data_IF_726048487438
#
_entry.id   IF_726048487438
#
_cell.length_a   1.000
_cell.length_b   1.000
_cell.length_c   1.000
_cell.angle_alpha   90.00
_cell.angle_beta   90.00
_cell.angle_gamma   90.00
#
_symmetry.space_group_name_H-M   'P 1'
#
loop_
_entity.id
_entity.type
_entity.pdbx_description
1 polymer ?
#
# COMPACT_ATOMS: atom_id res chain seq x y z
N UNK A 1 -21.25 -39.54 -41.45
CA UNK A 1 -20.60 -38.85 -42.58
C UNK A 1 -19.56 -37.81 -41.78
N UNK A 2 -18.43 -38.21 -41.65
CA UNK A 2 -17.37 -38.17 -42.59
C UNK A 2 -17.51 -36.95 -43.63
N UNK A 3 -15.93 -36.20 -43.51
CA UNK A 3 -15.57 -35.51 -44.23
C UNK A 3 -15.97 -35.37 -46.02
N UNK A 4 -15.79 -33.99 -46.13
CA UNK A 4 -15.55 -33.35 -47.30
C UNK A 4 -15.13 -32.19 -46.59
N UNK A 5 -13.47 -32.29 -46.12
CA UNK A 5 -12.55 -32.09 -46.98
C UNK A 5 -12.49 -30.59 -47.09
N UNK A 6 -11.94 -29.51 -46.75
CA UNK A 6 -10.59 -29.59 -47.18
C UNK A 6 -10.24 -28.94 -48.19
N UNK A 7 -10.23 -27.57 -49.06
CA UNK A 7 -10.15 -26.69 -50.18
C UNK A 7 -9.69 -25.18 -49.41
N UNK A 8 -10.12 -24.86 -49.04
CA UNK A 8 -8.96 -23.09 -48.59
C UNK A 8 -7.97 -23.36 -47.33
N UNK A 9 -7.03 -24.23 -48.10
CA UNK A 9 -5.28 -24.00 -47.22
C UNK A 9 -4.66 -24.34 -48.13
N UNK A 10 -4.20 -24.02 -49.05
CA UNK A 10 -3.10 -23.69 -50.23
C UNK A 10 -3.53 -23.26 -51.25
N UNK A 11 -2.88 -21.71 -50.92
CA UNK A 11 -2.07 -20.60 -51.84
C UNK A 11 -0.50 -19.84 -51.37
N UNK A 12 0.25 -20.20 -51.54
CA UNK A 12 1.15 -19.22 -51.76
C UNK A 12 1.68 -18.56 -50.92
N UNK A 13 2.74 -18.04 -49.60
CA UNK A 13 3.71 -18.86 -49.44
C UNK A 13 5.05 -18.22 -50.22
N UNK A 14 6.18 -17.87 -50.20
CA UNK A 14 7.02 -17.26 -50.49
C UNK A 14 7.31 -15.84 -50.52
N UNK A 15 7.87 -15.12 -49.52
CA UNK A 15 8.61 -14.44 -50.23
C UNK A 15 9.55 -13.81 -48.88
N UNK A 16 10.80 -13.95 -48.48
CA UNK A 16 12.14 -13.92 -47.55
C UNK A 16 12.93 -13.26 -48.29
N UNK A 17 13.55 -12.37 -47.66
CA UNK A 17 14.71 -11.73 -47.46
C UNK A 17 14.92 -10.76 -46.52
N UNK A 18 15.96 -11.11 -46.07
CA UNK A 18 16.81 -9.99 -44.99
C UNK A 18 17.56 -9.09 -45.32
N UNK A 19 17.65 -7.67 -44.61
CA UNK A 19 18.87 -6.86 -44.80
C UNK A 19 19.41 -6.57 -43.53
N UNK A 20 20.89 -6.88 -43.30
CA UNK A 20 21.40 -6.21 -42.22
C UNK A 20 22.41 -4.87 -42.46
N UNK A 21 22.95 -4.98 -41.64
CA UNK A 21 23.85 -3.37 -41.42
C UNK A 21 23.61 -2.12 -41.68
N UNK A 22 24.06 -1.12 -41.05
CA UNK A 22 25.47 -0.84 -40.73
C UNK A 22 25.77 0.05 -38.69
N UNK A 23 26.37 -0.01 -38.11
CA UNK A 23 27.25 0.40 -37.24
C UNK A 23 28.54 0.64 -37.62
N UNK A 24 28.87 2.34 -37.26
CA UNK A 24 30.73 2.41 -37.27
C UNK A 24 30.77 2.43 -35.88
N UNK A 25 32.05 2.06 -36.04
CA UNK A 25 32.62 2.07 -34.64
C UNK A 25 33.69 3.30 -34.81
N UNK A 26 34.84 2.99 -34.26
CA UNK A 26 36.41 3.60 -34.00
C UNK A 26 35.82 5.25 -33.60
N UNK A 27 36.86 5.97 -32.53
CA UNK A 27 38.19 5.81 -31.75
C UNK A 27 38.13 5.11 -30.41
N UNK A 28 39.41 4.61 -30.41
CA UNK A 28 40.15 4.14 -28.96
C UNK A 28 41.28 4.47 -28.43
N UNK A 29 41.56 4.79 -27.13
CA UNK A 29 43.38 4.68 -26.55
C UNK A 29 43.65 6.35 -26.52
N UNK A 30 44.77 6.44 -25.40
CA UNK A 30 44.99 5.43 -25.03
C UNK A 30 45.28 5.83 -23.08
N UNK A 31 45.76 5.60 -22.39
CA UNK A 31 45.71 5.47 -21.26
C UNK A 31 47.24 5.59 -20.58
N UNK A 32 47.29 5.91 -19.83
CA UNK A 32 49.36 5.81 -19.44
C UNK A 32 48.90 6.02 -17.30
N UNK A 33 49.90 5.09 -16.81
CA UNK A 33 49.24 4.69 -15.21
C UNK A 33 50.81 4.86 -14.70
N UNK A 34 51.00 5.51 -13.54
CA UNK A 34 51.27 5.51 -12.32
C UNK A 34 50.99 5.84 -11.38
N UNK A 35 51.37 5.05 -9.87
CA UNK A 35 52.16 4.79 -9.24
C UNK A 35 52.96 6.17 -8.96
N UNK A 36 53.41 6.10 -7.40
CA UNK A 36 53.42 5.36 -6.51
C UNK A 36 53.35 5.91 -4.91
N UNK A 37 52.88 5.45 -3.62
CA UNK A 37 53.07 5.17 -2.47
C UNK A 37 53.85 6.18 -1.25
N UNK A 38 54.12 5.51 0.05
CA UNK A 38 55.20 6.25 0.82
C UNK A 38 54.17 7.13 2.16
N UNK A 39 54.32 7.00 3.20
CA UNK A 39 54.35 7.41 4.32
C UNK A 39 55.33 7.76 5.23
N UNK A 40 55.14 8.29 6.35
CA UNK A 40 55.78 8.38 7.62
C UNK A 40 56.78 9.92 7.60
N UNK A 41 57.43 10.90 8.28
CA UNK A 41 57.83 10.22 9.53
C UNK A 41 58.05 11.55 10.55
N UNK A 42 57.56 11.60 11.93
CA UNK A 42 57.68 12.24 13.35
C UNK A 42 58.66 13.54 13.35
N UNK A 43 58.47 14.67 14.32
CA UNK A 43 58.54 14.54 15.21
C UNK A 43 57.91 16.13 16.20
N UNK A 44 58.01 16.48 17.54
CA UNK A 44 58.01 15.20 18.52
C UNK A 44 58.99 16.56 19.02
N UNK A 45 58.70 17.38 20.05
CA UNK A 45 58.97 18.02 21.55
C UNK A 45 57.75 18.31 22.13
N UNK A 46 57.11 18.16 23.68
CA UNK A 46 57.72 17.77 24.93
C UNK A 46 58.77 18.52 25.77
N UNK A 47 58.44 18.18 27.16
CA UNK A 47 58.55 18.47 28.59
C UNK A 47 58.01 20.41 29.04
N UNK A 48 57.76 20.40 30.34
CA UNK A 48 57.95 20.00 31.70
C UNK A 48 56.57 20.61 32.39
N UNK A 49 56.18 19.59 33.09
CA UNK A 49 56.08 19.52 34.91
C UNK A 49 56.51 21.50 35.46
N UNK A 50 55.69 21.83 36.49
CA UNK A 50 55.30 21.21 37.77
C UNK A 50 53.55 21.38 37.80
N UNK A 51 53.24 21.38 39.49
CA UNK A 51 53.10 20.04 40.51
C UNK A 51 52.32 19.94 41.50
N UNK A 52 52.44 18.56 42.43
CA UNK A 52 51.84 19.03 43.86
C UNK A 52 50.24 18.96 44.62
N UNK A 53 50.24 17.48 44.75
CA UNK A 53 50.18 17.45 46.37
C UNK A 53 48.22 17.54 46.60
N UNK A 54 47.10 16.27 46.60
CA UNK A 54 46.04 16.05 47.37
C UNK A 54 45.49 16.92 48.14
N UNK A 55 44.30 16.84 47.81
CA UNK A 55 43.44 16.69 48.94
C UNK A 55 41.68 15.95 48.42
N UNK A 56 41.21 15.33 49.35
CA UNK A 56 39.87 14.74 48.71
C UNK A 56 38.47 15.92 49.43
N UNK A 57 37.55 16.28 48.63
CA UNK A 57 36.21 16.20 48.83
C UNK A 57 35.18 16.38 47.36
N UNK A 58 33.64 16.10 47.87
CA UNK A 58 33.15 15.42 46.70
C UNK A 58 32.63 16.68 46.45
N UNK A 59 32.42 17.08 44.88
CA UNK A 59 31.03 18.10 44.25
C UNK A 59 30.14 17.59 43.56
N UNK A 60 28.75 18.32 43.52
CA UNK A 60 27.90 17.62 42.66
C UNK A 60 28.48 18.75 41.13
N UNK A 61 28.53 18.11 40.13
CA UNK A 61 28.43 18.74 39.05
C UNK A 61 27.40 18.70 37.86
N UNK A 62 26.35 19.55 37.92
CA UNK A 62 25.28 20.05 37.05
C UNK A 62 26.24 19.94 35.47
N UNK A 63 25.21 18.82 34.62
CA UNK A 63 25.41 19.00 33.48
C UNK A 63 24.63 20.01 33.04
N UNK A 64 25.00 21.02 32.00
CA UNK A 64 24.49 21.79 31.64
C UNK A 64 24.15 21.26 29.96
N UNK A 65 22.69 20.78 30.27
CA UNK A 65 21.88 20.03 28.75
C UNK A 65 22.21 21.59 27.81
N UNK A 66 23.22 21.36 26.83
CA UNK A 66 22.47 22.45 25.60
C UNK A 66 21.54 21.55 24.48
N UNK A 67 20.69 22.49 24.28
CA UNK A 67 19.45 21.83 23.41
C UNK A 67 19.71 22.54 22.21
N UNK A 68 20.30 20.95 21.16
CA UNK A 68 20.79 20.52 19.63
C UNK A 68 19.67 21.03 19.19
N UNK A 69 18.82 21.99 18.70
CA UNK A 69 17.19 22.42 18.13
C UNK A 69 17.61 20.83 16.98
N UNK A 70 17.17 20.09 17.12
CA UNK A 70 17.37 19.17 15.89
C UNK A 70 16.35 19.19 14.65
N UNK A 71 17.32 19.91 13.92
CA UNK A 71 16.28 20.16 12.30
C UNK A 71 15.80 19.05 11.70
N UNK A 72 14.50 18.79 11.63
CA UNK A 72 14.25 17.79 10.92
C UNK A 72 14.37 18.52 9.54
N UNK A 73 15.75 17.73 8.77
CA UNK A 73 15.71 17.59 7.23
C UNK A 73 14.43 17.05 6.60
N UNK A 74 13.86 17.56 5.74
CA UNK A 74 12.81 17.41 4.92
C UNK A 74 13.36 16.47 3.64
N UNK A 75 13.42 15.45 3.84
CA UNK A 75 13.98 14.99 3.01
C UNK A 75 13.87 15.51 1.40
N UNK A 76 15.24 15.92 0.69
CA UNK A 76 15.29 16.65 -0.34
C UNK A 76 14.70 16.20 -1.18
N UNK A 77 13.73 16.71 -2.09
CA UNK A 77 13.00 16.57 -3.19
C UNK A 77 13.70 16.17 -4.40
N UNK A 78 14.10 15.48 -4.85
CA UNK A 78 14.96 14.96 -6.32
C UNK A 78 14.53 15.31 -7.10
N UNK A 79 14.22 16.14 -8.44
CA UNK A 79 13.80 16.16 -9.41
C UNK A 79 14.05 15.20 -9.95
N UNK A 80 13.58 14.45 -10.61
CA UNK A 80 14.04 13.24 -11.39
C UNK A 80 13.58 13.81 -13.20
N UNK A 81 12.92 14.56 -13.36
CA UNK A 81 12.93 14.66 -14.89
C UNK A 81 11.62 16.28 -14.87
N UNK A 82 11.95 17.38 -15.52
CA UNK A 82 10.76 18.18 -16.01
C UNK A 82 10.72 18.38 -17.72
N UNK A 83 9.49 18.61 -18.08
CA UNK A 83 9.06 19.32 -19.48
C UNK A 83 9.70 20.68 -19.52
N UNK A 84 10.68 21.24 -21.22
CA UNK A 84 11.28 22.43 -21.37
C UNK A 84 10.54 23.82 -21.01
N UNK A 85 8.81 23.16 -20.87
CA UNK A 85 7.60 24.35 -20.67
C UNK A 85 7.38 23.81 -18.87
N UNK A 86 8.39 23.32 -18.08
CA UNK A 86 7.91 22.93 -16.98
C UNK A 86 6.47 22.81 -16.38
N UNK A 87 5.17 22.44 -17.79
CA UNK A 87 4.22 21.78 -17.32
C UNK A 87 4.10 20.38 -16.91
N UNK A 88 4.88 19.84 -17.34
CA UNK A 88 4.95 18.48 -16.60
C UNK A 88 6.20 18.09 -15.70
N UNK A 89 6.24 17.21 -14.79
CA UNK A 89 7.65 17.18 -14.15
C UNK A 89 7.51 15.44 -13.51
N UNK A 90 8.56 14.98 -13.13
CA UNK A 90 8.79 14.16 -12.13
C UNK A 90 9.92 14.16 -10.74
N UNK A 91 9.76 13.55 -9.71
CA UNK A 91 10.69 14.06 -8.58
C UNK A 91 10.35 12.50 -7.37
N UNK A 92 11.35 12.60 -6.94
CA UNK A 92 11.08 11.67 -5.96
C UNK A 92 10.58 12.07 -4.18
N UNK A 93 9.77 11.88 -3.69
CA UNK A 93 9.00 12.29 -2.26
C UNK A 93 9.79 11.28 -1.70
N UNK A 94 9.33 11.34 -0.11
CA UNK A 94 9.57 10.43 0.84
C UNK A 94 9.66 8.73 0.88
N UNK A 95 9.91 8.30 1.44
CA UNK A 95 9.96 6.37 1.03
C UNK A 95 10.55 5.87 -0.32
N UNK A 96 11.15 6.63 -1.40
CA UNK A 96 10.67 6.36 -2.74
C UNK A 96 9.59 6.59 -3.65
N UNK A 97 8.66 7.38 -2.86
CA UNK A 97 7.56 7.54 -3.48
C UNK A 97 7.84 8.21 -4.82
N UNK A 98 7.78 7.53 -5.91
CA UNK A 98 7.63 8.32 -7.65
C UNK A 98 5.96 9.80 -7.62
N UNK A 99 6.79 10.91 -7.74
CA UNK A 99 5.23 12.03 -7.86
C UNK A 99 5.36 12.37 -9.25
N UNK A 100 4.47 12.19 -9.87
CA UNK A 100 4.79 12.52 -11.66
C UNK A 100 3.20 13.71 -11.34
N UNK A 101 3.19 14.95 -12.31
CA UNK A 101 2.65 16.06 -12.74
C UNK A 101 1.96 15.66 -13.95
N UNK A 102 1.40 15.90 -14.90
CA UNK A 102 1.22 15.99 -15.80
C UNK A 102 1.08 17.66 -16.47
N UNK A 103 1.11 17.69 -17.96
CA UNK A 103 0.41 18.99 -18.32
C UNK A 103 -0.93 19.50 -17.68
N UNK A 104 -1.66 18.59 -17.81
CA UNK A 104 -2.67 19.42 -16.77
C UNK A 104 -2.64 19.79 -16.02
N UNK A 105 -1.96 19.89 -15.37
CA UNK A 105 -1.81 20.33 -13.59
C UNK A 105 -2.09 18.96 -12.99
N UNK A 106 -2.50 17.77 -13.44
CA UNK A 106 -3.26 16.47 -12.46
C UNK A 106 -2.02 15.99 -11.46
N UNK A 107 -1.62 15.78 -10.03
CA UNK A 107 -0.53 15.48 -9.77
C UNK A 107 -1.13 13.43 -9.44
N UNK A 108 -0.12 12.56 -9.53
CA UNK A 108 -0.33 11.31 -9.61
C UNK A 108 1.07 10.75 -8.52
N UNK A 109 0.65 9.90 -7.32
CA UNK A 109 1.53 9.63 -6.74
C UNK A 109 1.94 8.04 -6.70
N UNK A 110 2.50 7.39 -7.21
CA UNK A 110 3.04 5.76 -7.20
C UNK A 110 4.17 5.35 -6.66
N UNK A 111 3.49 4.67 -5.55
CA UNK A 111 4.95 3.54 -4.72
C UNK A 111 5.94 2.36 -5.75
N UNK A 112 6.75 2.18 -5.96
CA UNK A 112 7.37 1.11 -6.78
C UNK A 112 7.34 -0.01 -5.78
N UNK A 113 7.93 -0.75 -6.63
CA UNK A 113 7.63 -2.34 -5.82
C UNK A 113 8.94 -2.83 -6.31
N UNK A 114 10.49 -2.39 -5.56
CA UNK A 114 11.26 -3.38 -5.40
C UNK A 114 11.76 -4.36 -4.66
N UNK A 115 11.17 -5.42 -5.21
CA UNK A 115 11.10 -6.71 -5.00
C UNK A 115 11.35 -7.89 -5.98
N UNK A 116 12.25 -8.85 -5.37
CA UNK A 116 12.70 -10.18 -6.26
C UNK A 116 11.48 -11.45 -6.47
N UNK A 117 11.16 -11.41 -7.81
CA UNK A 117 10.22 -12.63 -8.25
C UNK A 117 10.00 -13.90 -7.78
N UNK A 118 11.21 -13.97 -7.07
CA UNK A 118 11.78 -15.02 -5.88
C UNK A 118 10.91 -15.09 -4.65
N UNK A 119 10.15 -14.37 -4.24
CA UNK A 119 9.71 -13.40 -2.85
C UNK A 119 8.63 -14.39 -2.51
N UNK A 120 7.78 -14.62 -3.10
CA UNK A 120 6.45 -15.23 -3.39
C UNK A 120 6.41 -16.90 -2.67
N UNK A 121 7.57 -17.41 -2.65
CA UNK A 121 7.70 -18.82 -2.43
C UNK A 121 7.10 -19.17 -1.20
N UNK A 122 7.67 -18.30 -0.07
CA UNK A 122 6.54 -18.29 1.06
C UNK A 122 5.50 -18.51 1.57
N UNK A 123 4.74 -17.33 1.07
CA UNK A 123 3.07 -17.14 0.70
C UNK A 123 2.28 -18.00 -0.50
N UNK A 124 2.57 -18.39 -1.45
CA UNK A 124 2.54 -19.55 -1.95
C UNK A 124 2.66 -20.78 -1.27
N UNK A 125 3.48 -21.21 -0.53
CA UNK A 125 3.78 -22.54 0.33
C UNK A 125 2.45 -22.45 1.24
N UNK A 126 2.29 -21.22 1.73
CA UNK A 126 1.45 -20.97 2.89
C UNK A 126 0.30 -21.09 2.92
N UNK A 127 -0.27 -20.60 1.69
CA UNK A 127 -2.02 -20.95 0.82
C UNK A 127 -2.00 -22.13 0.51
N UNK A 128 -0.92 -22.95 -0.24
CA UNK A 128 -0.97 -24.43 -0.36
C UNK A 128 -0.99 -25.35 0.91
N UNK A 129 -0.46 -24.90 2.01
CA UNK A 129 -0.78 -25.26 3.41
C UNK A 129 -2.75 -25.35 3.71
N UNK A 130 -3.36 -24.23 3.22
CA UNK A 130 -4.47 -24.23 3.94
C UNK A 130 -5.15 -25.17 2.37
N UNK A 131 -4.94 -24.86 1.58
CA UNK A 131 -5.62 -26.13 0.17
C UNK A 131 -5.71 -27.45 0.84
N UNK A 132 -4.95 -27.86 1.16
CA UNK A 132 -4.32 -29.05 1.80
C UNK A 132 -4.70 -29.28 2.93
N UNK A 133 -5.18 -28.52 4.13
CA UNK A 133 -5.65 -28.82 4.84
C UNK A 133 -7.62 -28.70 5.17
N UNK A 134 -7.71 -28.06 4.19
CA UNK A 134 -9.16 -27.72 3.86
C UNK A 134 -10.05 -28.58 2.67
N UNK A 135 -8.65 -29.21 1.83
CA UNK A 135 -9.50 -30.84 0.88
C UNK A 135 -10.25 -31.37 1.00
N UNK A 136 -10.12 -31.73 2.81
CA UNK A 136 -11.11 -32.99 2.78
C UNK A 136 -12.68 -32.22 3.46
N UNK A 137 -12.92 -31.05 3.56
CA UNK A 137 -13.88 -30.04 3.54
C UNK A 137 -14.59 -29.52 2.11
N UNK A 138 -13.84 -30.13 1.01
CA UNK A 138 -13.94 -29.36 -0.01
C UNK A 138 -14.05 -27.90 -0.56
N UNK A 139 -13.18 -27.30 0.07
CA UNK A 139 -13.27 -25.95 0.13
C UNK A 139 -12.35 -25.31 -1.16
N UNK A 140 -12.41 -24.66 -1.89
CA UNK A 140 -11.91 -24.52 -3.26
C UNK A 140 -10.72 -22.83 -2.59
N UNK A 141 -9.51 -23.36 -2.98
CA UNK A 141 -8.70 -22.25 -2.03
C UNK A 141 -7.69 -21.29 -3.17
N UNK A 142 -7.91 -19.81 -3.50
CA UNK A 142 -7.71 -18.83 -4.41
C UNK A 142 -6.61 -18.34 -3.64
N UNK A 143 -5.63 -17.40 -5.28
CA UNK A 143 -4.67 -16.66 -4.51
C UNK A 143 -5.23 -15.55 -5.67
N UNK A 144 -5.32 -14.81 -5.04
CA UNK A 144 -5.36 -12.95 -6.33
C UNK A 144 -4.23 -11.88 -5.34
N UNK A 145 -3.36 -11.83 -6.00
CA UNK A 145 -2.34 -10.55 -5.76
C UNK A 145 -2.44 -9.38 -6.27
N UNK A 146 -2.87 -8.06 -5.70
CA UNK A 146 -3.30 -7.19 -6.12
C UNK A 146 -2.20 -6.69 -6.22
N UNK A 147 -2.17 -5.90 -7.58
CA UNK A 147 -0.65 -4.78 -8.48
C UNK A 147 -0.76 -3.66 -7.28
N UNK A 148 -0.27 -2.35 -7.32
CA UNK A 148 0.05 -1.43 -6.92
C UNK A 148 -0.13 -0.25 -8.30
N UNK A 149 -0.63 1.02 -8.00
CA UNK A 149 -0.56 1.54 -9.55
C UNK A 149 0.80 1.66 -9.93
N UNK A 150 2.08 1.43 -9.45
CA UNK A 150 3.21 1.55 -9.94
C UNK A 150 3.55 0.40 -10.74
N UNK A 151 2.74 0.03 -11.18
CA UNK A 151 2.73 -1.48 -12.34
C UNK A 151 2.31 -0.94 -13.51
N UNK A 152 1.46 0.30 -13.72
CA UNK A 152 0.61 0.45 -14.51
C UNK A 152 0.87 1.99 -15.43
N UNK A 153 1.11 2.93 -14.10
CA UNK A 153 1.10 4.39 -14.32
C UNK A 153 2.44 4.98 -14.29
N UNK A 154 3.38 4.14 -14.14
CA UNK A 154 4.87 4.35 -14.10
C UNK A 154 5.70 5.50 -14.71
N UNK A 155 5.75 5.95 -15.21
CA UNK A 155 6.30 6.90 -16.62
C UNK A 155 7.60 6.15 -16.69
N UNK A 156 7.84 6.19 -18.17
CA UNK A 156 9.05 5.36 -18.59
C UNK A 156 10.22 5.83 -17.92
N UNK A 157 11.04 4.20 -18.00
CA UNK A 157 12.32 5.07 -17.11
C UNK A 157 12.58 4.90 -15.25
N UNK A 158 11.59 4.81 -15.05
CA UNK A 158 11.50 5.18 -13.85
C UNK A 158 11.25 3.73 -13.05
N UNK A 159 10.31 2.90 -13.46
CA UNK A 159 10.61 0.96 -13.23
C UNK A 159 11.09 0.50 -14.37
N UNK A 160 11.10 -0.90 -13.99
CA UNK A 160 10.86 -2.12 -15.23
C UNK A 160 9.52 -2.73 -14.92
N UNK A 161 8.64 -1.83 -16.14
CA UNK A 161 7.38 -2.18 -16.17
C UNK A 161 7.03 -3.75 -16.25
N UNK A 162 5.99 -4.53 -15.78
CA UNK A 162 5.66 -5.63 -15.60
C UNK A 162 6.64 -6.24 -14.47
N UNK A 163 7.11 -5.37 -13.61
CA UNK A 163 7.91 -5.89 -12.39
C UNK A 163 6.95 -6.62 -11.29
N UNK A 164 5.86 -6.34 -10.77
CA UNK A 164 4.50 -7.00 -9.88
C UNK A 164 4.30 -7.90 -10.62
N UNK A 165 3.81 -8.24 -11.94
CA UNK A 165 3.16 -9.26 -12.68
C UNK A 165 4.13 -10.21 -13.35
N UNK A 166 5.79 -10.47 -13.06
CA UNK A 166 6.85 -10.81 -12.66
C UNK A 166 6.70 -11.37 -11.49
N UNK A 167 6.17 -11.02 -10.43
CA UNK A 167 6.48 -11.47 -9.08
C UNK A 167 5.28 -12.51 -8.67
N UNK A 168 4.04 -11.91 -9.42
CA UNK A 168 2.60 -11.94 -8.94
C UNK A 168 2.93 -14.19 -9.95
N UNK A 169 3.24 -14.19 -11.48
CA UNK A 169 3.46 -14.94 -12.59
C UNK A 169 4.17 -16.25 -11.34
N UNK A 170 5.53 -15.45 -10.97
CA UNK A 170 6.75 -15.85 -10.31
C UNK A 170 6.13 -17.24 -9.09
N UNK A 171 4.82 -16.04 -8.10
CA UNK A 171 4.32 -16.72 -6.90
C UNK A 171 3.32 -17.87 -7.40
N UNK A 172 2.29 -17.96 -8.32
CA UNK A 172 1.52 -18.86 -8.50
C UNK A 172 2.67 -19.81 -9.41
N UNK A 173 3.49 -19.90 -9.87
CA UNK A 173 4.36 -21.10 -10.19
C UNK A 173 4.76 -21.65 -9.00
N UNK A 174 4.78 -21.44 -8.10
CA UNK A 174 5.17 -21.91 -6.30
C UNK A 174 3.83 -22.28 -5.96
N UNK A 175 2.65 -22.07 -6.42
CA UNK A 175 1.55 -23.00 -5.60
C UNK A 175 1.68 -24.62 -5.62
N UNK A 176 0.94 -25.30 -4.97
CA UNK A 176 0.13 -26.80 -5.30
C UNK A 176 -1.04 -26.49 -6.60
N UNK A 177 -1.06 -27.88 -7.08
CA UNK A 177 -2.17 -27.50 -8.16
C UNK A 177 -3.34 -27.29 -7.85
N UNK A 178 -3.59 -27.76 -6.54
CA UNK A 178 -5.03 -27.69 -6.11
C UNK A 178 -5.60 -26.19 -5.53
N UNK A 179 -4.86 -25.11 -5.51
CA UNK A 179 -5.11 -23.73 -5.84
C UNK A 179 -5.29 -22.91 -6.89
N UNK A 180 -6.08 -22.22 -7.07
CA UNK A 180 -6.52 -21.91 -8.65
C UNK A 180 -6.11 -20.21 -8.13
N UNK A 181 -5.02 -19.39 -8.97
CA UNK A 181 -4.31 -18.36 -8.92
C UNK A 181 -5.22 -17.42 -9.82
N UNK A 182 -5.22 -16.73 -9.37
CA UNK A 182 -6.61 -15.31 -10.04
C UNK A 182 -5.32 -14.63 -10.39
N UNK A 183 -5.43 -14.10 -11.64
CA UNK A 183 -4.69 -13.19 -12.52
C UNK A 183 -5.45 -11.89 -12.99
N UNK A 184 -5.46 -10.92 -12.39
CA UNK A 184 -5.84 -10.04 -12.67
C UNK A 184 -5.81 -8.89 -13.60
N UNK A 185 -4.24 -9.56 -14.20
CA UNK A 185 -3.65 -8.13 -14.94
C UNK A 185 -4.65 -7.79 -16.48
N UNK A 186 -5.12 -8.81 -16.92
CA UNK A 186 -5.97 -8.89 -18.56
C UNK A 186 -6.88 -7.34 -17.76
N UNK A 187 -7.51 -8.19 -16.60
CA UNK A 187 -8.73 -7.14 -16.41
C UNK A 187 -8.65 -5.82 -15.85
N UNK A 188 -7.49 -5.91 -15.46
CA UNK A 188 -6.78 -4.01 -15.23
C UNK A 188 -6.40 -3.50 -16.12
N UNK A 189 -5.17 -4.44 -17.46
CA UNK A 189 -4.83 -3.51 -18.51
C UNK A 189 -5.83 -3.35 -19.58
N UNK A 190 -7.02 -3.94 -19.70
CA UNK A 190 -8.60 -3.40 -20.20
C UNK A 190 -9.25 -1.96 -19.84
N UNK A 191 -8.88 -1.61 -18.47
CA UNK A 191 -9.04 -0.43 -18.15
C UNK A 191 -8.19 0.44 -17.75
N UNK A 192 -7.15 0.47 -18.67
CA UNK A 192 -6.21 1.82 -18.27
C UNK A 192 -6.26 3.13 -17.76
N UNK A 193 -7.56 3.41 -19.18
CA UNK A 193 -8.31 4.81 -19.15
C UNK A 193 -8.92 5.23 -18.71
N UNK A 194 -9.70 4.01 -17.56
CA UNK A 194 -10.64 4.58 -16.20
C UNK A 194 -10.01 4.83 -14.98
N UNK A 195 -10.38 5.60 -14.18
CA UNK A 195 -9.73 5.68 -12.63
C UNK A 195 -9.88 4.56 -11.56
N UNK A 196 -8.97 3.17 -12.00
CA UNK A 196 -9.04 2.16 -11.74
C UNK A 196 -7.68 2.08 -10.16
N UNK A 197 -7.42 2.91 -10.43
CA UNK A 197 -6.42 3.31 -9.24
C UNK A 197 -6.28 5.19 -8.72
N UNK A 198 -6.30 4.93 -7.32
CA UNK A 198 -6.43 6.34 -6.84
C UNK A 198 -5.23 7.32 -7.56
N UNK A 199 -5.43 8.40 -7.47
CA UNK A 199 -3.94 9.56 -7.19
C UNK A 199 -3.27 10.09 -5.86
N UNK A 200 -4.09 10.12 -5.38
CA UNK A 200 -3.26 10.62 -3.84
C UNK A 200 -3.40 9.39 -3.00
N UNK A 201 -3.61 8.15 -3.40
CA UNK A 201 -3.83 6.93 -2.03
C UNK A 201 -3.24 5.67 -2.29
N UNK A 202 -3.26 4.54 -1.58
CA UNK A 202 -1.98 3.23 -1.99
C UNK A 202 -2.90 2.64 -2.73
N UNK A 203 -4.58 2.30 -2.38
CA UNK A 203 -5.07 1.30 -2.82
C UNK A 203 -5.24 1.66 -4.43
N UNK A 204 -5.95 0.49 -4.79
CA UNK A 204 -6.96 1.04 -6.08
C UNK A 204 -7.95 1.38 -5.70
N UNK A 205 -8.48 2.08 -6.83
CA UNK A 205 -9.96 2.82 -6.39
C UNK A 205 -10.86 1.67 -6.73
N UNK A 206 -12.64 1.70 -6.22
CA UNK A 206 -13.43 0.86 -5.99
C UNK A 206 -13.52 0.13 -7.77
N UNK A 207 -13.10 1.29 -8.49
CA UNK A 207 -13.59 0.73 -9.86
C UNK A 207 -12.47 -0.50 -9.89
N UNK A 208 -11.13 -0.25 -9.90
CA UNK A 208 -10.31 -1.23 -10.17
C UNK A 208 -10.55 -2.89 -9.54
N UNK A 209 -10.76 -2.47 -7.82
CA UNK A 209 -11.21 -3.47 -7.08
C UNK A 209 -12.54 -4.29 -7.83
N UNK A 210 -13.43 -3.75 -8.71
CA UNK A 210 -14.75 -4.23 -9.25
C UNK A 210 -13.91 -5.30 -10.38
N UNK A 211 -13.12 -5.01 -11.26
CA UNK A 211 -12.22 -5.86 -12.66
C UNK A 211 -11.73 -6.78 -11.40
N UNK A 212 -11.01 -6.37 -10.51
CA UNK A 212 -10.09 -7.62 -10.04
C UNK A 212 -11.28 -8.88 -9.09
N UNK A 213 -12.43 -8.05 -8.74
CA UNK A 213 -13.56 -9.13 -8.22
C UNK A 213 -13.97 -9.69 -9.27
N UNK A 214 -14.39 -9.32 -10.62
CA UNK A 214 -14.88 -9.74 -11.26
C UNK A 214 -13.60 -11.37 -11.79
N UNK A 215 -12.76 -11.01 -12.08
CA UNK A 215 -11.56 -12.46 -12.09
C UNK A 215 -11.54 -13.60 -11.04
N UNK A 216 -11.97 -13.30 -9.67
CA UNK A 216 -12.15 -13.78 -8.45
C UNK A 216 -13.42 -14.86 -9.56
N UNK A 217 -14.75 -14.15 -9.24
CA UNK A 217 -15.90 -14.46 -9.78
C UNK A 217 -15.92 -15.28 -10.68
N UNK A 218 -15.14 -15.26 -11.98
CA UNK A 218 -14.65 -16.29 -13.36
C UNK A 218 -13.93 -17.51 -12.44
N UNK A 219 -13.53 -17.22 -11.94
CA UNK A 219 -12.39 -18.37 -11.51
C UNK A 219 -13.22 -19.14 -10.19
N UNK A 220 -14.16 -18.73 -9.50
CA UNK A 220 -14.69 -19.09 -8.85
C UNK A 220 -16.72 -20.31 -9.32
N UNK A 221 -16.74 -19.65 -10.91
CA UNK A 221 -17.60 -20.07 -11.42
C UNK A 221 -19.01 -19.56 -10.32
N UNK A 222 -18.91 -18.29 -10.34
CA UNK A 222 -19.87 -17.55 -9.43
C UNK A 222 -21.32 -16.57 -10.36
N UNK A 223 -21.71 -16.16 -10.78
CA UNK A 223 -22.42 -15.19 -11.21
C UNK A 223 -21.92 -13.79 -10.91
N UNK A 224 -21.57 -13.32 -11.90
CA UNK A 224 -20.84 -11.68 -11.67
C UNK A 224 -21.71 -10.32 -12.34
N UNK A 225 -22.39 -9.47 -10.98
CA UNK A 225 -23.55 -8.63 -11.82
C UNK A 225 -22.43 -7.49 -11.99
N UNK A 226 -23.33 -7.00 -13.29
CA UNK A 226 -22.43 -5.53 -13.87
C UNK A 226 -22.51 -4.53 -13.15
N UNK A 227 -21.29 -3.74 -13.32
CA UNK A 227 -21.32 -2.65 -12.60
C UNK A 227 -22.56 -1.68 -12.95
N UNK A 228 -23.67 -1.60 -13.86
CA UNK A 228 -25.08 -1.06 -13.72
C UNK A 228 -26.10 -1.55 -12.78
N UNK A 229 -25.90 -2.08 -12.18
CA UNK A 229 -26.22 -3.00 -10.85
C UNK A 229 -25.77 -2.28 -9.69
N UNK A 230 -25.08 -1.37 -9.48
CA UNK A 230 -24.51 -0.92 -8.38
C UNK A 230 -25.17 0.41 -8.49
N UNK A 231 -25.40 0.90 -7.56
CA UNK A 231 -25.28 3.02 -7.61
C UNK A 231 -24.49 3.35 -7.19
N UNK A 232 -23.22 4.50 -7.76
CA UNK A 232 -22.39 4.99 -7.83
C UNK A 232 -22.23 6.17 -6.75
N UNK A 233 -21.65 6.63 -5.95
CA UNK A 233 -21.39 7.48 -4.79
C UNK A 233 -20.44 8.26 -4.97
N UNK A 234 -19.88 9.40 -4.97
CA UNK A 234 -19.19 10.30 -4.81
C UNK A 234 -18.55 10.26 -3.16
N UNK A 235 -17.31 11.00 -2.61
CA UNK A 235 -16.87 11.87 -1.91
C UNK A 235 -15.67 12.24 -3.01
N UNK A 236 -15.79 13.71 -2.70
CA UNK A 236 -14.73 14.94 -3.14
C UNK A 236 -13.74 15.32 -2.36
N UNK A 237 -13.08 15.67 -3.35
CA UNK A 237 -11.65 16.61 -2.75
C UNK A 237 -10.84 15.70 -1.47
N UNK A 238 -10.89 14.43 -1.87
CA UNK A 238 -10.09 12.98 -1.30
C UNK A 238 -8.58 13.27 -1.76
N UNK A 239 -7.87 13.04 -0.50
CA UNK A 239 -6.56 13.06 -0.36
C UNK A 239 -6.26 12.07 0.06
N UNK A 240 -5.61 11.10 -0.23
CA UNK A 240 -5.48 10.08 0.48
C UNK A 240 -3.95 9.92 1.11
N UNK A 241 -4.04 8.81 1.21
CA UNK A 241 -2.52 8.02 2.54
C UNK A 241 -1.04 8.49 1.91
N UNK A 242 -1.06 8.71 0.08
CA UNK A 242 0.02 8.87 -0.52
C UNK A 242 0.57 10.36 -0.45
N UNK A 243 -0.40 11.05 0.09
CA UNK A 243 0.19 12.03 0.72
C UNK A 243 1.25 12.05 2.40
N UNK A 244 0.96 11.65 3.15
CA UNK A 244 1.18 11.09 4.48
C UNK A 244 2.67 9.94 3.69
N UNK A 245 2.55 9.45 2.88
CA UNK A 245 3.65 8.69 2.67
C UNK A 245 4.73 9.39 1.94
N UNK A 246 4.62 10.18 0.82
CA UNK A 246 5.51 10.94 0.39
C UNK A 246 5.89 12.13 0.89
N UNK A 247 4.94 12.77 1.99
CA UNK A 247 5.06 14.15 2.44
C UNK A 247 5.51 15.40 1.83
N UNK A 248 5.17 15.29 0.45
CA UNK A 248 4.97 16.26 -0.58
C UNK A 248 3.45 17.08 -1.30
N UNK A 249 4.05 18.16 -0.63
CA UNK A 249 2.40 19.14 -0.57
C UNK A 249 1.97 19.22 -2.24
N UNK A 250 2.78 18.50 -3.37
CA UNK A 250 1.83 18.61 -4.68
C UNK A 250 0.50 17.21 -4.77
N UNK A 251 0.69 16.41 -4.10
CA UNK A 251 -0.22 15.57 -3.56
C UNK A 251 -1.30 16.45 -2.68
N UNK A 252 -0.79 16.84 -1.69
CA UNK A 252 -2.17 17.33 -1.25
C UNK A 252 -2.88 18.91 -1.97
N UNK A 253 -2.32 19.25 -2.63
CA UNK A 253 -2.76 20.18 -3.68
C UNK A 253 -3.46 20.13 -4.93
N UNK A 254 -3.78 18.49 -5.12
CA UNK A 254 -4.62 17.96 -6.55
C UNK A 254 -4.95 16.55 -6.09
N UNK A 255 -6.59 16.85 -5.00
CA UNK A 255 -7.32 16.06 -4.96
C UNK A 255 -7.97 15.17 -5.99
N UNK A 256 -8.90 13.90 -5.30
CA UNK A 256 -9.35 13.74 -6.23
C UNK A 256 -11.10 12.98 -5.84
N UNK A 257 -11.77 12.74 -6.75
CA UNK A 257 -13.20 12.29 -6.28
C UNK A 257 -13.11 10.87 -5.63
N UNK A 258 -13.69 10.47 -4.85
CA UNK A 258 -13.55 9.12 -4.15
C UNK A 258 -14.92 8.60 -4.42
N UNK A 259 -14.92 7.79 -5.71
CA UNK A 259 -16.03 6.97 -6.73
C UNK A 259 -16.35 5.51 -5.95
N UNK A 260 -17.10 5.28 -5.30
CA UNK A 260 -17.38 4.09 -4.42
C UNK A 260 -19.09 3.37 -5.24
N UNK A 261 -19.07 2.31 -5.04
CA UNK A 261 -20.53 1.41 -5.38
C UNK A 261 -21.32 0.87 -4.80
N UNK A 262 -22.21 1.18 -4.38
CA UNK A 262 -22.97 0.84 -3.47
C UNK A 262 -23.69 -1.01 -4.39
N UNK A 263 -23.85 -1.71 -3.46
CA UNK A 263 -24.72 -3.10 -4.06
C UNK A 263 -26.54 -2.87 -4.02
N UNK A 264 -27.34 -3.73 -4.90
CA UNK A 264 -28.07 -3.69 -4.25
C UNK A 264 -28.24 -4.06 -2.94
N UNK A 265 -29.51 -3.39 -1.80
CA UNK A 265 -29.75 -3.67 -0.58
C UNK A 265 -30.73 -4.95 -0.31
N UNK A 266 -30.37 -5.21 1.18
CA UNK A 266 -31.04 -6.54 1.51
C UNK A 266 -30.21 -7.60 2.22
N UNK A 267 -28.65 -7.17 1.63
CA UNK A 267 -28.04 -7.52 2.87
C UNK A 267 -27.39 -7.21 4.24
N UNK A 268 -27.34 -8.10 4.96
CA UNK A 268 -27.17 -7.64 6.10
C UNK A 268 -25.45 -8.04 6.71
N UNK A 269 -24.87 -7.23 7.67
CA UNK A 269 -23.69 -7.20 8.07
C UNK A 269 -23.05 -7.11 9.59
N UNK A 270 -22.84 -8.12 9.72
CA UNK A 270 -22.38 -8.87 11.55
C UNK A 270 -20.90 -8.11 11.57
N UNK A 271 -20.62 -7.78 12.88
CA UNK A 271 -19.01 -7.20 12.81
C UNK A 271 -18.69 -8.02 14.09
N UNK A 272 -17.49 -8.45 14.49
CA UNK A 272 -16.90 -8.36 15.60
C UNK A 272 -15.60 -7.58 15.07
N UNK A 273 -15.64 -6.75 16.51
CA UNK A 273 -14.36 -5.36 16.28
C UNK A 273 -12.94 -5.93 17.24
N UNK A 274 -11.76 -5.77 16.97
CA UNK A 274 -10.87 -6.04 17.72
C UNK A 274 -10.34 -4.73 18.57
N UNK A 275 -10.03 -4.75 19.73
CA UNK A 275 -9.11 -4.56 20.49
C UNK A 275 -7.97 -4.20 20.49
N UNK A 276 -6.85 -3.52 20.04
CA UNK A 276 -5.33 -3.58 19.95
C UNK A 276 -4.71 -2.93 21.16
N UNK A 277 -3.40 -3.35 21.57
CA UNK A 277 -2.36 -3.42 22.79
C UNK A 277 -1.25 -3.72 22.12
N UNK A 278 -0.51 -2.35 22.07
CA UNK A 278 0.76 -3.01 21.35
C UNK A 278 1.12 -3.02 19.93
N UNK A 279 -0.17 -2.63 19.12
CA UNK A 279 -0.21 -3.53 17.39
C UNK A 279 -0.58 -4.55 17.41
N UNK A 280 -1.02 -5.85 18.51
CA UNK A 280 -1.53 -7.20 18.75
C UNK A 280 -3.13 -6.89 19.42
N UNK A 281 -4.11 -7.76 18.53
CA UNK A 281 -5.45 -7.83 19.15
C UNK A 281 -4.98 -8.40 20.59
N UNK A 282 -6.08 -7.71 21.41
CA UNK A 282 -6.08 -8.32 22.60
C UNK A 282 -7.44 -8.03 23.34
N UNK A 283 -8.19 -8.89 22.86
CA UNK A 283 -9.83 -8.47 22.90
C UNK A 283 -10.45 -8.51 21.68
N UNK A 284 -11.63 -8.68 21.83
CA UNK A 284 -13.21 -9.04 20.59
C UNK A 284 -13.99 -8.39 21.23
N UNK A 285 -14.86 -7.65 19.87
CA UNK A 285 -16.47 -7.45 21.08
C UNK A 285 -17.17 -8.84 20.47
N UNK A 286 -18.39 -8.50 21.47
CA UNK A 286 -19.67 -9.37 21.45
C UNK A 286 -20.06 -9.23 19.09
N UNK A 287 -20.66 -10.02 18.54
CA UNK A 287 -20.82 -9.75 17.16
C UNK A 287 -21.94 -9.01 17.31
N UNK A 288 -22.10 -7.81 16.53
CA UNK A 288 -22.96 -6.48 16.27
C UNK A 288 -23.21 -6.28 15.12
N UNK A 289 -24.30 -5.77 14.82
CA UNK A 289 -25.16 -5.47 13.17
C UNK A 289 -24.19 -3.86 12.86
N UNK A 290 -23.93 -3.95 11.74
CA UNK A 290 -23.36 -2.42 11.78
C UNK A 290 -23.51 -1.64 10.11
N UNK A 291 -23.75 -1.03 9.66
CA UNK A 291 -23.84 -0.45 8.05
C UNK A 291 -22.17 -1.03 7.73
N UNK A 292 -22.32 -1.76 6.37
CA UNK A 292 -21.20 -2.27 5.75
C UNK A 292 -20.15 -0.52 4.99
N UNK A 293 -21.27 0.13 5.04
CA UNK A 293 -20.93 1.41 3.79
C UNK A 293 -20.24 2.42 5.06
N UNK A 294 -19.53 3.23 5.42
CA UNK A 294 -19.84 4.59 6.13
C UNK A 294 -19.05 5.48 5.24
N UNK A 295 -20.26 6.36 5.56
CA UNK A 295 -20.13 7.65 5.71
C UNK A 295 -18.95 8.46 6.15
N UNK A 296 -18.57 9.55 4.93
CA UNK A 296 -17.52 10.38 5.30
C UNK A 296 -18.29 11.97 4.51
N UNK A 297 -17.48 12.78 5.35
CA UNK A 297 -17.86 13.90 4.04
C UNK A 297 -16.78 14.41 2.63
N UNK A 298 -16.92 15.06 2.08
CA UNK A 298 -16.17 15.67 1.01
C UNK A 298 -15.13 15.92 1.98
N UNK A 299 -13.99 15.77 1.25
CA UNK A 299 -12.51 16.38 1.83
C UNK A 299 -12.00 15.67 2.77
N UNK A 300 -12.85 14.27 3.54
CA UNK A 300 -12.13 13.64 4.12
C UNK A 300 -11.17 12.61 3.48
N UNK A 301 -9.66 12.69 4.01
CA UNK A 301 -8.84 11.64 3.65
C UNK A 301 -8.78 10.37 4.25
N UNK A 302 -9.87 10.04 5.25
CA UNK A 302 -10.38 8.85 5.31
C UNK A 302 -11.01 8.05 4.54
N UNK A 303 -11.50 8.29 3.42
CA UNK A 303 -12.76 8.57 2.29
C UNK A 303 -12.90 6.32 2.13
N UNK A 304 -11.64 5.83 2.04
CA UNK A 304 -11.33 4.93 1.43
C UNK A 304 -11.27 3.47 3.33
N UNK A 305 -11.97 4.34 3.97
CA UNK A 305 -12.58 3.52 5.32
C UNK A 305 -13.89 2.95 5.27
N UNK A 306 -13.99 4.08 3.74
CA UNK A 306 -15.97 3.47 4.05
C UNK A 306 -16.05 2.13 3.55
N UNK A 307 -15.22 1.11 3.19
CA UNK A 307 -15.53 -0.35 3.37
C UNK A 307 -15.04 -0.80 4.98
N UNK A 308 -16.30 -1.12 5.61
CA UNK A 308 -16.36 -1.87 7.12
C UNK A 308 -15.86 -0.79 7.95
N UNK A 309 -15.02 0.27 7.78
CA UNK A 309 -14.71 1.29 8.94
C UNK A 309 -13.58 0.83 9.16
N UNK A 310 -12.66 0.25 8.15
CA UNK A 310 -11.48 -0.51 8.59
C UNK A 310 -11.13 -1.71 9.17
N UNK A 311 -9.98 -1.74 9.15
CA UNK A 311 -8.88 -3.72 9.50
C UNK A 311 -8.91 -4.34 10.71
N UNK A 312 -9.57 -3.86 11.87
CA UNK A 312 -9.47 -4.23 13.25
C UNK A 312 -10.67 -5.07 13.30
N UNK A 313 -11.56 -5.86 12.55
CA UNK A 313 -12.54 -6.32 12.44
C UNK A 313 -12.57 -7.67 11.49
N UNK A 314 -13.67 -8.74 12.03
CA UNK A 314 -14.34 -9.46 11.17
C UNK A 314 -15.66 -9.40 11.03
N UNK A 315 -15.98 -9.64 9.40
CA UNK A 315 -17.33 -9.52 9.11
C UNK A 315 -17.50 -9.84 8.41
N UNK A 316 -19.03 -10.68 8.44
CA UNK A 316 -19.65 -11.58 7.94
C UNK A 316 -21.36 -11.39 7.34
N UNK A 317 -21.36 -10.92 5.73
CA UNK A 317 -22.11 -10.45 5.25
C UNK A 317 -22.95 -11.79 5.00
N UNK A 318 -24.43 -11.22 4.98
CA UNK A 318 -25.49 -12.51 4.71
C UNK A 318 -26.83 -11.95 4.09
N UNK A 319 -27.24 -12.40 3.33
CA UNK A 319 -28.94 -12.09 2.95
C UNK A 319 -28.45 -11.22 1.23
N UNK A 320 -27.25 -11.64 0.46
CA UNK A 320 -26.83 -11.15 -0.16
C UNK A 320 -27.22 -11.11 -1.43
N UNK A 321 -27.80 -11.95 -1.90
CA UNK A 321 -28.24 -12.52 -3.36
C UNK A 321 -27.85 -13.30 -4.03
N UNK A 322 -26.51 -13.39 -3.82
CA UNK A 322 -26.04 -14.47 -4.84
C UNK A 322 -25.66 -15.59 -4.97
N UNK A 323 -25.23 -16.24 -5.31
CA UNK A 323 -25.35 -17.74 -5.74
C UNK A 323 -25.50 -18.83 -4.50
N UNK A 324 -26.59 -19.59 -4.76
CA UNK A 324 -26.98 -20.94 -3.50
C UNK A 324 -26.11 -21.49 -2.79
N UNK A 325 -25.65 -22.27 -1.80
CA UNK A 325 -24.48 -22.85 -1.26
C UNK A 325 -23.35 -22.15 -1.31
N UNK A 326 -23.01 -21.20 -2.44
CA UNK A 326 -21.29 -20.54 -2.36
C UNK A 326 -21.41 -19.51 -1.25
N UNK A 327 -20.07 -19.57 -0.21
CA UNK A 327 -19.88 -19.13 1.10
C UNK A 327 -18.35 -18.44 0.63
N UNK A 328 -17.92 -17.38 0.59
CA UNK A 328 -16.60 -16.84 0.37
C UNK A 328 -15.78 -16.29 2.00
N UNK A 329 -14.78 -16.95 2.12
CA UNK A 329 -13.82 -16.47 3.11
C UNK A 329 -12.68 -15.38 2.13
N UNK A 330 -12.53 -13.80 2.14
CA UNK A 330 -11.68 -12.96 1.87
C UNK A 330 -10.99 -12.77 2.56
N UNK A 331 -9.62 -13.11 2.83
CA UNK A 331 -8.70 -13.46 3.87
C UNK A 331 -7.15 -12.01 3.47
N UNK A 332 -7.86 -10.95 3.70
CA UNK A 332 -7.52 -9.46 2.89
C UNK A 332 -6.13 -9.09 3.60
N UNK A 333 -5.69 -8.47 3.14
CA UNK A 333 -5.07 -6.42 3.97
C UNK A 333 -6.00 -5.57 2.96
N UNK A 334 -5.39 -4.00 3.50
CA UNK A 334 -6.60 -3.04 3.26
C UNK A 334 -7.07 -2.98 1.44
N UNK A 335 -6.59 -3.72 0.30
CA UNK A 335 -6.96 -3.35 -1.37
C UNK A 335 -7.84 -4.28 -1.12
N UNK A 336 -8.45 -6.06 -0.25
CA UNK A 336 -10.21 -6.66 -0.38
C UNK A 336 -11.22 -5.87 0.39
N UNK A 337 -10.56 -4.40 0.67
CA UNK A 337 -11.67 -3.85 1.66
C UNK A 337 -12.87 -3.46 0.67
N UNK A 338 -12.08 -2.84 -0.51
CA UNK A 338 -13.01 -2.26 -1.79
C UNK A 338 -13.53 -3.63 -2.86
N UNK A 339 -12.81 -4.70 -2.51
CA UNK A 339 -13.38 -5.79 -3.22
C UNK A 339 -14.46 -6.57 -2.61
N UNK A 340 -14.82 -6.65 -1.29
CA UNK A 340 -15.77 -7.35 -1.10
C UNK A 340 -16.72 -7.36 -1.40
N UNK A 341 -17.06 -5.67 -1.47
CA UNK A 341 -18.94 -5.48 -1.64
C UNK A 341 -19.64 -5.67 -3.32
N UNK A 342 -18.08 -5.84 -3.97
CA UNK A 342 -18.33 -6.51 -5.21
C UNK A 342 -18.71 -7.96 -5.47
N UNK A 343 -18.19 -8.69 -4.26
CA UNK A 343 -18.52 -9.95 -4.50
C UNK A 343 -19.97 -10.25 -3.79
N UNK A 344 -20.56 -9.74 -3.46
CA UNK A 344 -22.17 -9.65 -2.60
C UNK A 344 -23.05 -10.28 -3.43
N UNK A 345 -23.04 -10.10 -4.83
CA UNK A 345 -23.89 -10.79 -6.06
C UNK A 345 -23.29 -11.93 -6.50
N UNK A 346 -22.52 -12.42 -5.84
CA UNK A 346 -21.67 -13.59 -6.24
C UNK A 346 -21.50 -15.03 -5.50
N UNK A 347 -21.65 -14.65 -4.13
CA UNK A 347 -21.66 -15.30 -2.83
C UNK A 347 -23.02 -15.05 -1.67
N UNK A 348 -23.83 -16.42 -1.62
CA UNK A 348 -24.77 -16.51 -0.52
C UNK A 348 -24.60 -15.31 0.67
N UNK A 349 -23.27 -15.66 1.43
CA UNK A 349 -22.41 -15.24 2.34
C UNK A 349 -20.81 -14.67 1.99
N UNK A 350 -20.34 -13.89 2.63
CA UNK A 350 -18.90 -13.46 2.15
C UNK A 350 -18.45 -13.08 3.88
N UNK A 351 -17.63 -13.60 3.86
CA UNK A 351 -16.59 -13.17 5.20
C UNK A 351 -15.60 -12.57 4.59
N UNK A 352 -15.07 -11.18 5.43
CA UNK A 352 -14.08 -10.84 5.46
C UNK A 352 -13.22 -10.75 6.30
N UNK A 353 -11.85 -11.08 6.47
CA UNK A 353 -10.69 -11.38 7.59
C UNK A 353 -9.58 -10.56 7.03
N UNK A 354 -8.98 -9.72 7.93
CA UNK A 354 -7.79 -9.12 8.10
C UNK A 354 -6.63 -10.08 8.77
N UNK A 355 -5.79 -10.49 8.42
CA UNK A 355 -4.72 -11.56 8.70
C UNK A 355 -3.95 -11.47 9.36
N UNK A 356 -3.83 -9.61 9.74
CA UNK A 356 -2.91 -9.02 10.20
C UNK A 356 -3.64 -8.81 11.82
N UNK A 357 -4.75 -8.67 11.66
CA UNK A 357 -5.59 -8.63 13.35
C UNK A 357 -6.49 -10.15 13.27
N UNK A 358 -6.68 -10.61 12.70
CA UNK A 358 -7.52 -12.05 13.60
C UNK A 358 -6.79 -12.92 14.18
N UNK A 359 -7.30 -13.35 15.36
CA UNK A 359 -6.70 -14.00 16.37
C UNK A 359 -6.83 -15.41 16.57
N UNK A 360 -7.84 -15.98 15.63
CA UNK A 360 -8.05 -17.30 15.39
C UNK A 360 -7.47 -18.30 14.42
N UNK A 361 -7.33 -20.00 14.79
CA UNK A 361 -7.37 -20.38 13.63
C UNK A 361 -8.43 -20.05 12.09
N UNK A 362 -7.75 -19.53 11.74
CA UNK A 362 -8.56 -19.79 10.09
C UNK A 362 -9.04 -20.48 9.23
N UNK A 363 -8.35 -22.15 9.63
CA UNK A 363 -8.91 -22.79 9.12
C UNK A 363 -10.16 -23.96 9.63
N UNK A 364 -10.03 -23.36 11.07
CA UNK A 364 -11.03 -24.01 11.80
C UNK A 364 -12.43 -22.67 11.88
N UNK A 365 -12.04 -21.82 11.27
CA UNK A 365 -12.88 -20.89 10.94
C UNK A 365 -14.11 -20.83 9.85
N UNK A 366 -12.84 -21.24 8.88
CA UNK A 366 -13.59 -21.39 7.25
C UNK A 366 -14.46 -23.16 7.98
N UNK A 367 -14.06 -23.90 8.69
CA UNK A 367 -15.25 -25.22 8.75
C UNK A 367 -16.41 -24.26 9.41
N UNK A 368 -16.30 -23.80 10.85
CA UNK A 368 -17.47 -23.19 11.67
C UNK A 368 -18.70 -22.77 10.99
N UNK A 369 -18.36 -21.74 10.21
CA UNK A 369 -19.17 -20.93 8.52
C UNK A 369 -19.44 -21.47 7.66
N UNK A 370 -18.76 -23.08 7.33
CA UNK A 370 -19.20 -24.20 6.16
C UNK A 370 -18.73 -23.13 4.86
N UNK A 371 -17.59 -22.47 5.07
CA UNK A 371 -17.05 -21.85 4.07
C UNK A 371 -16.15 -23.06 2.32
N UNK A 372 -17.30 -22.33 1.23
CA UNK A 372 -17.28 -23.61 0.24
C UNK A 372 -15.78 -22.91 -0.65
N UNK A 373 -15.20 -21.70 -0.40
CA UNK A 373 -14.56 -20.61 -1.48
C UNK A 373 -13.52 -20.02 -1.02
N UNK A 374 -12.39 -19.98 -0.84
CA UNK A 374 -11.37 -19.29 0.61
C UNK A 374 -10.04 -18.57 -0.71
N UNK A 375 -10.46 -17.21 -0.34
CA UNK A 375 -9.31 -16.92 -1.13
C UNK A 375 -8.02 -15.64 -0.26
N UNK A 376 -7.23 -15.47 -0.41
CA UNK A 376 -6.22 -14.69 -0.14
C UNK A 376 -5.96 -13.53 -1.07
N UNK A 377 -6.35 -12.39 -0.64
CA UNK A 377 -6.14 -10.68 -1.38
C UNK A 377 -5.36 -10.28 -0.61
N UNK A 378 -4.37 -10.15 -0.90
CA UNK A 378 -3.14 -9.04 -0.64
C UNK A 378 -2.22 -8.26 -1.34
N UNK A 379 -1.72 -7.46 -1.53
CA UNK A 379 -1.20 -6.12 -2.49
C UNK A 379 0.47 -7.28 -2.16
N UNK A 380 0.97 -7.05 -3.58
CA UNK A 380 2.21 -7.78 -3.84
C UNK A 380 3.34 -7.30 -2.63
N UNK A 381 3.44 -6.08 -2.31
CA UNK A 381 4.24 -5.79 -1.78
C UNK A 381 4.14 -6.65 0.27
N UNK A 382 3.26 -6.80 0.38
CA UNK A 382 2.29 -7.52 1.30
C UNK A 382 2.67 -8.89 1.62
N UNK A 383 2.03 -9.45 -0.09
CA UNK A 383 2.25 -10.77 0.17
C UNK A 383 3.23 -11.43 -0.24
N UNK A 384 4.65 -10.66 -0.91
CA UNK A 384 6.13 -11.18 -0.99
C UNK A 384 6.80 -10.42 0.50
N UNK A 385 6.02 -10.45 1.55
CA UNK A 385 6.66 -9.86 2.76
C UNK A 385 6.82 -11.25 3.27
N UNK A 386 8.04 -11.64 4.21
CA UNK A 386 8.12 -13.22 4.71
C UNK A 386 7.15 -13.13 6.55
N UNK A 387 6.80 -11.99 6.53
CA UNK A 387 5.68 -11.83 8.23
C UNK A 387 4.19 -12.72 7.41
N UNK A 388 4.11 -12.01 5.95
CA UNK A 388 2.89 -12.15 5.58
C UNK A 388 2.67 -13.90 5.54
N UNK A 389 3.76 -14.50 5.38
CA UNK A 389 3.91 -16.51 5.22
C UNK A 389 3.64 -16.48 6.63
N UNK A 390 4.51 -15.75 7.50
CA UNK A 390 4.90 -16.50 8.81
C UNK A 390 2.99 -16.46 9.90
N UNK A 391 2.66 -15.12 9.75
CA UNK A 391 1.19 -14.97 10.36
C UNK A 391 0.44 -15.76 9.82
N UNK A 392 0.35 -15.98 8.28
CA UNK A 392 -0.81 -17.37 7.89
C UNK A 392 0.03 -18.72 8.06
N UNK A 393 1.27 -18.80 8.43
CA UNK A 393 1.16 -20.20 9.15
C UNK A 393 0.61 -20.32 10.43
N UNK A 394 0.90 -19.36 11.27
CA UNK A 394 0.52 -19.39 12.51
C UNK A 394 -0.58 -19.60 13.04
N UNK A 395 -1.81 -18.96 11.98
CA UNK A 395 -3.00 -19.16 12.15
C UNK A 395 -3.49 -20.26 11.28
N UNK A 396 -2.93 -21.27 11.00
CA UNK A 396 -3.44 -22.82 10.24
C UNK A 396 -3.37 -23.66 11.53
N UNK A 397 -2.39 -23.68 12.60
CA UNK A 397 -1.48 -24.20 14.00
C UNK A 397 -2.07 -23.79 15.11
N UNK A 398 -3.11 -22.38 15.30
CA UNK A 398 -3.71 -21.85 16.28
C UNK A 398 -4.35 -22.58 16.88
N UNK A 399 -4.62 -22.66 18.16
CA UNK A 399 -5.84 -22.88 19.34
C UNK A 399 -6.60 -22.05 19.40
N UNK A 400 -7.85 -22.58 19.18
CA UNK A 400 -8.77 -21.29 19.71
C UNK A 400 -9.59 -21.58 20.96
N UNK A 401 -8.20 -21.97 22.00
CA UNK A 401 -8.72 -21.45 23.45
C UNK A 401 -8.49 -20.74 24.07
N UNK A 402 -8.85 -19.37 23.48
CA UNK A 402 -8.72 -17.93 24.00
C UNK A 402 -7.85 -17.79 25.08
N UNK A 403 -6.68 -17.57 25.41
CA UNK A 403 -6.11 -16.61 26.41
C UNK A 403 -5.55 -15.71 25.43
N UNK A 404 -6.03 -14.09 25.61
CA UNK A 404 -5.27 -13.17 25.28
C UNK A 404 -3.62 -13.05 26.13
N UNK A 405 -2.73 -13.65 25.79
CA UNK A 405 -1.08 -13.58 26.98
C UNK A 405 -1.53 -11.72 26.43
N UNK A 406 -1.15 -11.57 27.99
CA UNK A 406 -1.03 -9.84 27.88
C UNK A 406 0.70 -10.01 27.85
N UNK A 407 0.76 -8.97 26.98
CA UNK A 407 2.01 -8.38 26.04
C UNK A 407 2.60 -7.93 27.46
N UNK A 408 4.06 -9.25 27.43
CA UNK A 408 5.46 -8.67 28.17
C UNK A 408 5.48 -7.07 28.01
N UNK A 409 5.53 -6.02 29.33
CA UNK A 409 6.10 -4.92 28.67
C UNK A 409 7.50 -4.54 27.76
N UNK A 410 7.19 -4.01 26.67
CA UNK A 410 8.04 -3.52 26.23
C UNK A 410 8.18 -2.16 26.50
N UNK A 411 9.77 -2.13 26.44
CA UNK A 411 10.28 -0.54 26.67
C UNK A 411 9.65 0.88 25.67
N UNK A 412 9.23 1.91 26.63
CA UNK A 412 8.84 2.74 25.74
C UNK A 412 9.84 3.35 24.41
N UNK A 413 9.37 3.21 23.18
CA UNK A 413 9.94 4.28 22.30
C UNK A 413 9.26 5.22 22.40
N UNK A 414 9.43 5.99 23.07
CA UNK A 414 9.42 7.10 23.18
C UNK A 414 7.84 7.92 22.72
N UNK A 415 6.55 7.62 23.43
CA UNK A 415 5.46 8.55 22.90
C UNK A 415 5.87 9.91 22.90
N UNK A 416 5.73 10.46 21.74
CA UNK A 416 5.61 12.06 21.17
C UNK A 416 3.70 12.24 21.42
N UNK A 417 4.02 12.80 22.74
CA UNK A 417 2.54 13.50 22.93
C UNK A 417 1.63 14.32 21.92
N UNK A 418 0.84 13.92 21.17
CA UNK A 418 -0.08 15.22 20.82
C UNK A 418 0.10 16.81 21.16
N UNK A 419 -0.01 17.04 20.61
CA UNK A 419 0.98 18.97 20.64
C UNK A 419 -0.82 19.53 21.59
N UNK A 420 -0.83 20.06 22.91
CA UNK A 420 -2.21 20.58 23.86
C UNK A 420 -2.26 21.43 22.83
N UNK A 421 -3.87 21.64 22.71
CA UNK A 421 -4.50 22.52 22.42
C UNK A 421 -3.81 24.01 22.61
N UNK A 422 -3.33 25.38 21.79
CA UNK A 422 -3.17 26.62 22.12
C UNK A 422 -4.50 27.71 22.87
N UNK A 423 -4.75 28.19 23.75
CA UNK A 423 -6.13 28.79 24.24
C UNK A 423 -5.93 29.92 23.56
N UNK A 424 -6.82 30.18 22.20
CA UNK A 424 -7.52 31.70 22.45
C UNK A 424 -7.27 31.94 21.24
N UNK A 425 -7.68 32.17 20.16
CA UNK A 425 -7.96 33.34 19.08
C UNK A 425 -9.76 33.46 18.32
N UNK A 426 -9.90 34.48 19.84
CA UNK A 426 -11.45 34.43 19.66
C UNK A 426 -11.39 35.85 19.21
N UNK A 427 -12.29 36.19 18.17
CA UNK A 427 -12.15 37.66 17.80
C UNK A 427 -13.28 38.44 18.65
N UNK A 428 -12.98 39.61 18.99
CA UNK A 428 -14.00 40.04 19.85
C UNK A 428 -13.14 41.58 19.75
N UNK A 429 -13.91 42.36 19.67
CA UNK A 429 -14.20 43.99 19.10
C UNK A 429 -13.30 44.78 20.25
N UNK A 430 -12.80 46.28 19.56
CA UNK A 430 -12.43 47.56 20.00
C UNK A 430 -12.48 47.72 21.53
N UNK A 431 -11.14 48.77 22.26
CA UNK A 431 -11.23 49.90 22.24
C UNK A 431 -10.06 50.75 21.84
N UNK A 432 -10.36 51.99 21.99
CA UNK A 432 -8.97 52.60 22.34
C UNK A 432 -8.42 53.30 23.49
N UNK A 433 -7.05 53.13 23.05
CA UNK A 433 -6.37 53.74 23.82
C UNK A 433 -5.10 54.55 23.35
N UNK A 434 -4.53 55.67 23.54
CA UNK A 434 -3.82 56.96 22.84
C UNK A 434 -1.93 56.60 22.84
N UNK A 435 -1.65 57.13 21.91
CA UNK A 435 0.15 57.91 22.56
C UNK A 435 0.88 57.66 23.27
N UNK A 436 1.94 56.93 22.41
CA UNK A 436 3.23 58.20 22.71
C UNK A 436 3.70 58.25 21.20
N UNK A 437 4.78 59.71 21.47
CA UNK A 437 5.53 59.50 19.34
C UNK A 437 6.93 59.21 19.66
N UNK A 438 7.34 59.24 18.68
CA UNK A 438 8.79 59.52 18.52
C UNK A 438 9.36 59.77 16.96
N UNK A 439 8.80 60.60 16.74
CA UNK A 439 10.04 60.75 15.43
C UNK A 439 11.70 60.60 15.60
N UNK A 440 12.55 60.69 14.61
CA UNK A 440 12.67 60.84 13.45
C UNK A 440 13.84 60.00 13.20
N UNK A 441 14.55 59.70 11.50
CA UNK A 441 14.54 60.83 10.55
C UNK A 441 14.80 60.14 9.23
N UNK A 442 14.57 60.40 8.25
CA UNK A 442 14.72 59.85 6.81
C UNK A 442 16.58 60.03 6.53
N UNK A 443 16.73 59.01 5.64
CA UNK A 443 17.61 59.49 4.38
C UNK A 443 17.53 58.34 3.41
N UNK A 444 18.49 58.65 2.47
CA UNK A 444 19.03 58.27 1.40
C UNK A 444 19.98 57.15 1.24
N UNK A 445 20.46 56.34 0.08
CA UNK A 445 20.22 56.32 -0.94
C UNK A 445 21.24 55.26 -1.77
N UNK A 446 21.31 55.23 -3.11
CA UNK A 446 22.21 54.74 -3.84
C UNK A 446 23.30 53.16 -4.22
N UNK A 447 22.88 52.10 -4.86
CA UNK A 447 24.01 51.62 -5.90
C UNK A 447 24.78 51.50 -5.40
N UNK A 448 24.78 49.97 -5.49
CA UNK A 448 25.69 49.17 -6.80
C UNK A 448 25.12 47.63 -6.47
#
# INVERSE_FOLDING_TARGET
MSRFFLHIMLRFAVCVLALSVAVPEVFSAPAVAAASSSAKKKKRKKKKRTSSRKKRTAAKKKKRRTSRRRSVRRPAVQTLWMSADSASWIHRGAKGIIIYRDSLGVTRAMQPCPISATGGRGYAAAISKYARALRPDSVRVYMLMAPSQGEYYMPPGYLSCGSEQRCIAATASYLDSIVTPVMADDSLRAHLSEEIYNRTDHHWAPLGAYYAAGALAAAAGVDYLPLSAYTPRVIRDYVGTMYKFSGDPMVKNSPEDFVYYLPSGGYEAEFITYTLRGGKTSGESAPHRESFFKDFPDGSGAAYLTFMGGDTRTVKVTKTGGTPGRRLLLVKDSFGNAMAPCLFGSFEEVHVVDFRFFPHNLAQYARRNEITDMVFVNCVSIALNPNTAARLNAMLSHNDGNTFDEPAEIPEEGAVEPPAPQPGDEAGDADECDDNTYEDTEEDATEE
#
